data_IF_160014912399
#
_entry.id   IF_160014912399
#
_cell.length_a   1.000
_cell.length_b   1.000
_cell.length_c   1.000
_cell.angle_alpha   90.00
_cell.angle_beta   90.00
_cell.angle_gamma   90.00
#
_symmetry.space_group_name_H-M   'P 1'
#
loop_
_entity.id
_entity.type
_entity.pdbx_description
1 polymer ?
#
# COMPACT_ATOMS: atom_id res chain seq x y z
N UNK A 1 -43.36 28.47 -1.36
CA UNK A 1 -42.59 27.35 -0.63
C UNK A 1 -41.52 26.98 -1.15
N UNK A 2 -40.60 26.89 0.44
CA UNK A 2 -39.10 26.86 0.37
C UNK A 2 -38.84 25.42 -0.46
N UNK A 3 -37.78 26.17 -1.52
CA UNK A 3 -37.29 25.26 -1.97
C UNK A 3 -36.08 24.20 -1.36
N UNK A 4 -36.75 23.25 -1.43
CA UNK A 4 -36.09 21.73 -0.49
C UNK A 4 -34.19 21.73 -1.46
N UNK A 5 -33.04 22.05 -0.44
CA UNK A 5 -31.87 22.17 -0.93
C UNK A 5 -31.59 20.44 -0.71
N UNK A 6 -31.98 19.70 -2.73
CA UNK A 6 -31.90 18.32 -2.91
C UNK A 6 -30.38 17.99 -2.47
N UNK A 7 -29.21 18.89 -2.63
CA UNK A 7 -27.65 18.55 -2.69
C UNK A 7 -27.46 18.20 -1.02
N UNK A 8 -28.00 19.16 0.15
CA UNK A 8 -28.03 18.87 1.49
C UNK A 8 -28.19 17.70 2.01
N UNK A 9 -29.35 17.17 1.20
CA UNK A 9 -30.30 16.01 1.32
C UNK A 9 -29.36 14.72 1.49
N UNK A 10 -28.85 15.19 -0.42
CA UNK A 10 -28.25 14.07 -0.66
C UNK A 10 -26.41 13.33 0.51
N UNK A 11 -26.36 14.69 0.47
CA UNK A 11 -24.53 14.57 1.70
C UNK A 11 -25.59 14.07 2.97
N UNK A 12 -26.49 14.45 3.12
CA UNK A 12 -27.34 13.90 4.83
C UNK A 12 -27.47 12.57 4.63
N UNK A 13 -27.84 11.83 3.27
CA UNK A 13 -27.90 10.56 3.60
C UNK A 13 -26.97 9.56 3.26
N UNK A 14 -25.65 10.19 2.60
CA UNK A 14 -24.85 9.68 1.89
C UNK A 14 -24.29 9.48 4.02
N UNK A 15 -24.11 10.27 4.79
CA UNK A 15 -23.33 10.41 6.06
C UNK A 15 -24.30 9.41 7.00
N UNK A 16 -25.80 9.23 7.03
CA UNK A 16 -26.40 8.38 7.64
C UNK A 16 -26.53 6.99 7.04
N UNK A 17 -26.16 6.89 6.01
CA UNK A 17 -25.93 4.73 5.45
C UNK A 17 -24.46 4.78 5.71
N UNK A 18 -23.75 5.88 5.71
CA UNK A 18 -22.22 5.37 6.20
C UNK A 18 -22.03 5.18 7.59
N UNK A 19 -22.90 5.69 8.39
CA UNK A 19 -22.93 5.49 10.06
C UNK A 19 -23.76 4.48 9.85
N UNK A 20 -24.35 4.46 9.77
CA UNK A 20 -25.71 2.95 10.03
C UNK A 20 -26.66 2.12 9.18
N UNK A 21 -25.82 2.04 7.83
CA UNK A 21 -26.19 1.38 6.58
C UNK A 21 -27.98 1.21 6.22
N UNK A 22 -28.74 2.38 6.69
CA UNK A 22 -29.86 2.79 6.09
C UNK A 22 -30.34 2.59 4.90
N UNK A 23 -31.35 1.88 4.28
CA UNK A 23 -31.63 2.03 2.85
C UNK A 23 -32.17 3.63 2.50
N UNK A 24 -31.96 3.47 1.34
CA UNK A 24 -33.06 4.71 0.54
C UNK A 24 -34.20 5.25 1.19
N UNK A 25 -34.97 3.96 0.70
CA UNK A 25 -36.28 3.74 1.01
C UNK A 25 -36.89 3.91 2.92
N UNK A 26 -36.22 3.63 3.64
CA UNK A 26 -36.06 3.93 5.37
C UNK A 26 -35.86 5.31 6.06
N UNK A 27 -35.05 5.68 5.16
CA UNK A 27 -34.30 7.12 5.15
C UNK A 27 -35.47 8.46 4.71
N UNK A 28 -35.71 8.10 3.68
CA UNK A 28 -37.59 9.07 3.11
C UNK A 28 -38.42 8.42 4.08
N UNK A 29 -38.82 7.51 4.59
CA UNK A 29 -39.71 7.39 5.61
C UNK A 29 -39.78 8.30 7.13
N UNK A 30 -38.54 7.97 7.14
CA UNK A 30 -37.89 8.90 8.67
C UNK A 30 -37.80 10.28 8.34
N UNK A 31 -37.57 10.80 7.78
CA UNK A 31 -37.15 12.44 7.05
C UNK A 31 -38.97 12.72 6.09
N UNK A 32 -40.05 11.77 6.54
CA UNK A 32 -41.18 12.42 5.54
C UNK A 32 -41.07 12.81 3.75
N UNK A 33 -39.92 12.38 3.21
CA UNK A 33 -39.70 13.22 2.30
C UNK A 33 -40.16 11.64 0.86
N UNK A 34 -40.75 12.58 0.14
CA UNK A 34 -41.91 11.52 -0.98
C UNK A 34 -40.32 10.54 -1.78
N UNK A 35 -40.33 9.23 -1.51
CA UNK A 35 -39.27 8.30 -1.88
C UNK A 35 -39.20 8.39 -3.39
N UNK A 36 -40.17 8.57 -3.98
CA UNK A 36 -40.13 8.91 -5.54
C UNK A 36 -39.13 10.04 -5.90
N UNK A 37 -39.34 10.63 -5.80
CA UNK A 37 -38.75 12.05 -5.82
C UNK A 37 -37.70 12.03 -5.27
N UNK A 38 -36.61 11.28 -4.00
CA UNK A 38 -35.67 10.94 -3.58
C UNK A 38 -34.87 10.18 -4.76
N UNK A 39 -35.25 9.26 -4.81
CA UNK A 39 -34.86 7.86 -5.75
C UNK A 39 -34.00 8.79 -6.92
N UNK A 40 -34.92 9.93 -7.58
CA UNK A 40 -34.27 10.38 -8.70
C UNK A 40 -33.39 11.24 -8.58
N UNK A 41 -33.45 11.89 -7.36
CA UNK A 41 -32.40 13.57 -6.94
C UNK A 41 -30.81 12.57 -6.31
N UNK A 42 -31.39 11.92 -5.18
CA UNK A 42 -30.25 11.04 -4.73
C UNK A 42 -29.43 9.92 -5.56
N UNK A 43 -27.95 10.33 -6.06
CA UNK A 43 -27.53 9.23 -6.25
C UNK A 43 -26.37 8.83 -5.84
N UNK A 44 -26.45 7.35 -5.69
CA UNK A 44 -25.33 6.97 -5.00
C UNK A 44 -24.46 6.80 -6.44
N UNK A 45 -23.64 7.20 -6.33
CA UNK A 45 -22.40 7.96 -7.29
C UNK A 45 -22.05 6.11 -7.69
N UNK A 46 -22.19 6.00 -9.48
CA UNK A 46 -20.86 5.01 -9.78
C UNK A 46 -20.07 6.19 -10.19
N UNK A 47 -18.94 5.70 -10.05
CA UNK A 47 -17.59 6.30 -10.45
C UNK A 47 -17.69 6.42 -12.47
N UNK A 48 -18.21 8.06 -12.42
CA UNK A 48 -17.71 7.87 -13.94
C UNK A 48 -16.17 8.34 -14.46
N UNK A 49 -15.54 7.75 -14.72
CA UNK A 49 -14.33 7.84 -15.45
C UNK A 49 -14.45 9.22 -16.43
N UNK A 50 -13.89 10.87 -16.00
CA UNK A 50 -13.75 11.58 -16.56
C UNK A 50 -11.95 11.77 -16.96
N UNK A 51 -11.46 11.62 -18.06
CA UNK A 51 -10.28 12.05 -18.43
C UNK A 51 -10.09 13.60 -18.88
N UNK A 52 -9.66 13.97 -18.46
CA UNK A 52 -9.11 15.44 -19.31
C UNK A 52 -7.78 15.50 -19.50
N UNK A 53 -7.71 15.39 -20.76
CA UNK A 53 -6.51 15.60 -21.81
C UNK A 53 -6.26 16.56 -21.79
N UNK A 54 -5.39 17.33 -21.36
CA UNK A 54 -4.34 18.89 -21.38
C UNK A 54 -2.83 18.17 -21.26
N UNK A 55 -2.21 18.44 -22.41
CA UNK A 55 -0.66 19.09 -22.76
C UNK A 55 0.42 18.78 -22.11
N UNK A 56 1.08 18.27 -22.83
CA UNK A 56 2.70 18.00 -22.98
C UNK A 56 2.97 19.18 -22.53
N UNK A 57 4.16 19.27 -21.75
CA UNK A 57 5.81 20.27 -21.25
C UNK A 57 6.73 19.57 -21.21
N UNK A 58 7.70 19.11 -22.38
CA UNK A 58 9.11 18.84 -22.29
C UNK A 58 9.96 18.80 -20.71
N UNK A 59 10.53 17.91 -20.30
CA UNK A 59 11.66 18.49 -19.81
C UNK A 59 12.90 16.97 -19.72
N UNK A 60 13.73 17.53 -20.50
CA UNK A 60 14.71 16.74 -21.13
C UNK A 60 15.28 15.70 -19.60
N UNK A 61 16.18 14.58 -19.58
CA UNK A 61 16.87 14.12 -18.25
C UNK A 61 18.17 13.32 -19.14
N UNK A 62 19.45 14.70 -18.71
CA UNK A 62 20.39 14.26 -18.63
C UNK A 62 20.72 12.97 -17.89
N UNK A 63 21.36 12.16 -18.49
CA UNK A 63 21.90 11.19 -17.85
C UNK A 63 23.35 11.18 -17.34
N UNK A 64 23.68 11.09 -16.23
CA UNK A 64 25.32 10.95 -15.08
C UNK A 64 25.49 9.36 -15.18
N UNK A 65 26.11 9.32 -15.48
CA UNK A 65 26.55 7.65 -15.66
C UNK A 65 27.76 7.46 -13.97
N UNK A 66 27.53 6.34 -13.16
CA UNK A 66 27.98 5.60 -12.53
C UNK A 66 27.64 3.94 -12.24
N UNK A 67 28.92 3.39 -12.61
CA UNK A 67 29.30 1.95 -13.15
C UNK A 67 28.78 0.81 -12.16
N UNK A 68 28.38 -0.15 -11.95
CA UNK A 68 28.41 -1.02 -10.90
C UNK A 68 29.99 -1.85 -11.19
N UNK A 69 30.69 -1.97 -10.13
CA UNK A 69 32.08 -2.70 -10.29
C UNK A 69 32.08 -4.12 -10.03
N UNK A 70 32.06 -5.19 -10.53
CA UNK A 70 32.28 -6.41 -10.35
C UNK A 70 32.81 -6.99 -9.54
N UNK A 71 32.32 -8.16 -8.70
CA UNK A 71 33.35 -9.05 -7.95
C UNK A 71 32.76 -10.32 -8.45
N UNK A 72 33.55 -11.30 -8.67
CA UNK A 72 33.30 -12.44 -9.16
C UNK A 72 33.40 -13.46 -8.23
N UNK A 73 32.97 -14.75 -8.03
CA UNK A 73 33.18 -16.45 -8.29
C UNK A 73 33.22 -16.95 -6.68
N UNK A 74 32.05 -17.97 -7.06
CA UNK A 74 31.92 -19.64 -6.86
C UNK A 74 31.47 -20.07 -5.79
N UNK A 75 30.28 -20.97 -5.78
CA UNK A 75 29.83 -21.99 -5.10
C UNK A 75 28.67 -22.04 -5.42
N UNK A 76 28.79 -23.13 -6.83
CA UNK A 76 27.35 -23.96 -7.06
C UNK A 76 26.79 -25.03 -6.07
N UNK A 77 25.61 -24.90 -5.41
CA UNK A 77 24.90 -26.35 -4.98
C UNK A 77 23.86 -26.39 -5.21
N UNK A 78 23.08 -26.59 -5.92
CA UNK A 78 21.87 -27.29 -6.04
C UNK A 78 20.68 -26.82 -5.09
N UNK A 79 19.93 -26.19 -5.84
CA UNK A 79 18.11 -26.40 -5.94
C UNK A 79 17.94 -27.73 -5.28
N UNK A 80 17.77 -27.39 -3.92
CA UNK A 80 16.78 -28.71 -3.78
C UNK A 80 15.23 -28.28 -3.48
N UNK A 81 14.76 -29.43 -4.25
CA UNK A 81 13.37 -30.25 -5.16
C UNK A 81 12.20 -30.13 -3.32
N UNK A 82 11.44 -28.90 -3.64
CA UNK A 82 10.37 -28.86 -2.79
C UNK A 82 9.13 -29.83 -2.70
N UNK A 83 9.71 -31.02 -2.19
CA UNK A 83 8.86 -31.75 -2.37
C UNK A 83 7.85 -31.50 -1.20
N UNK A 84 6.64 -31.07 -1.10
CA UNK A 84 5.35 -30.69 -0.49
C UNK A 84 5.17 -31.98 0.82
N UNK A 85 5.91 -31.87 1.45
CA UNK A 85 5.03 -33.38 2.35
C UNK A 85 4.95 -32.23 3.14
N UNK A 86 3.36 -33.17 3.28
CA UNK A 86 1.87 -32.38 4.11
C UNK A 86 3.04 -33.00 5.61
N UNK A 87 3.17 -32.19 6.30
CA UNK A 87 4.02 -32.93 8.03
C UNK A 87 2.72 -32.82 8.80
N UNK A 88 1.35 -32.84 8.47
CA UNK A 88 0.14 -32.25 9.46
C UNK A 88 0.16 -34.19 10.15
N UNK A 89 0.73 -35.02 9.70
CA UNK A 89 0.36 -36.70 10.20
C UNK A 89 1.19 -37.37 10.73
N UNK A 90 2.38 -36.69 11.34
CA UNK A 90 3.47 -37.59 11.81
C UNK A 90 2.92 -37.97 13.23
N UNK A 91 3.27 -39.13 13.74
CA UNK A 91 3.34 -39.41 15.06
C UNK A 91 3.97 -38.58 16.13
N UNK A 92 4.88 -37.78 15.73
CA UNK A 92 5.89 -37.19 16.64
C UNK A 92 5.45 -35.47 16.56
N UNK A 93 4.05 -35.63 15.72
CA UNK A 93 4.01 -34.02 16.31
C UNK A 93 2.62 -33.87 16.80
N UNK A 94 1.88 -35.10 17.18
CA UNK A 94 0.46 -35.13 18.22
C UNK A 94 0.74 -34.92 19.65
N UNK A 95 -0.11 -34.10 20.29
CA UNK A 95 -0.21 -34.06 22.10
C UNK A 95 -0.50 -35.29 22.00
N UNK A 96 -0.47 -35.89 23.12
CA UNK A 96 -0.68 -37.38 23.22
C UNK A 96 -1.34 -36.42 25.19
N UNK A 97 -2.76 -36.23 25.08
CA UNK A 97 -3.43 -35.59 26.21
C UNK A 97 -2.89 -36.75 27.38
N UNK A 98 -1.65 -35.89 28.10
CA UNK A 98 -1.53 -37.00 29.31
C UNK A 98 -2.85 -37.32 30.06
N UNK A 99 -2.78 -38.69 31.06
CA UNK A 99 -4.05 -38.13 31.87
C UNK A 99 -4.16 -37.06 32.94
N UNK A 100 -5.34 -36.46 33.56
CA UNK A 100 -5.33 -35.33 34.05
C UNK A 100 -4.85 -34.91 35.29
N UNK A 101 -4.04 -36.05 35.80
CA UNK A 101 -2.88 -36.18 37.17
C UNK A 101 -1.79 -36.08 36.69
N UNK A 102 -1.38 -36.00 35.14
CA UNK A 102 0.49 -36.39 35.49
C UNK A 102 0.56 -34.72 34.04
N UNK A 103 1.73 -34.40 34.20
CA UNK A 103 2.06 -33.40 33.49
C UNK A 103 2.13 -33.76 31.82
N UNK A 104 2.50 -33.29 30.69
CA UNK A 104 2.47 -33.77 29.67
C UNK A 104 4.26 -34.42 29.34
N UNK A 105 3.89 -35.06 28.99
CA UNK A 105 5.29 -36.12 28.16
C UNK A 105 6.32 -35.32 27.70
N UNK A 106 5.38 -34.46 26.54
CA UNK A 106 5.94 -33.81 25.51
C UNK A 106 5.84 -32.18 25.84
N UNK A 107 6.15 -31.65 26.95
CA UNK A 107 5.85 -30.63 27.30
C UNK A 107 6.77 -30.05 26.17
N UNK A 108 6.27 -28.73 25.73
CA UNK A 108 6.95 -27.99 24.58
C UNK A 108 8.38 -27.25 25.45
N UNK A 109 9.66 -27.73 24.68
CA UNK A 109 10.64 -27.30 25.18
C UNK A 109 10.87 -25.44 26.08
N UNK A 110 11.13 -25.69 27.01
CA UNK A 110 11.61 -24.27 26.74
C UNK A 110 12.15 -23.49 26.10
N UNK A 111 11.72 -22.26 25.38
CA UNK A 111 11.99 -22.19 24.09
C UNK A 111 11.99 -22.47 22.65
N UNK A 112 10.43 -23.27 22.75
CA UNK A 112 9.58 -23.19 21.57
C UNK A 112 9.46 -21.52 20.61
N UNK A 113 10.56 -21.11 20.71
CA UNK A 113 10.54 -19.93 19.96
C UNK A 113 10.77 -19.76 18.74
N UNK A 114 10.15 -20.57 17.62
CA UNK A 114 10.69 -20.66 16.21
C UNK A 114 9.50 -20.12 15.51
N UNK A 115 8.01 -20.19 16.20
CA UNK A 115 7.04 -19.50 15.39
C UNK A 115 7.30 -18.27 15.75
N UNK A 116 7.95 -17.10 16.82
CA UNK A 116 7.62 -16.14 17.14
C UNK A 116 8.52 -14.90 16.38
N UNK A 117 7.79 -14.14 15.24
CA UNK A 117 8.62 -13.33 14.43
C UNK A 117 9.09 -12.49 14.94
N UNK A 118 9.40 -11.87 15.72
CA UNK A 118 9.66 -10.63 16.28
C UNK A 118 11.06 -10.54 17.57
N UNK A 119 11.24 -11.77 18.05
CA UNK A 119 12.08 -12.33 19.31
C UNK A 119 13.87 -11.87 19.02
N UNK A 120 14.29 -11.82 17.04
CA UNK A 120 15.62 -11.80 17.15
C UNK A 120 16.11 -10.50 17.78
N UNK A 121 15.59 -9.79 17.70
CA UNK A 121 16.08 -8.07 18.74
C UNK A 121 15.84 -8.47 20.26
N UNK A 122 14.77 -8.93 20.26
CA UNK A 122 14.89 -9.04 22.26
C UNK A 122 16.23 -9.34 23.04
N UNK A 123 16.79 -10.18 22.21
CA UNK A 123 18.06 -10.52 22.79
C UNK A 123 19.28 -9.08 23.32
N UNK A 124 19.04 -8.31 22.76
CA UNK A 124 19.76 -7.19 23.11
C UNK A 124 18.88 -6.09 24.04
N UNK A 125 17.89 -6.26 24.00
CA UNK A 125 17.29 -4.72 24.95
C UNK A 125 16.42 -5.70 26.33
N UNK A 126 16.71 -6.71 26.81
CA UNK A 126 16.58 -7.32 28.28
C UNK A 126 14.85 -7.13 28.43
N UNK A 127 14.46 -6.75 27.61
CA UNK A 127 12.48 -6.71 28.07
C UNK A 127 11.89 -7.46 27.13
N UNK A 128 11.71 -8.74 28.17
CA UNK A 128 10.74 -10.16 27.61
C UNK A 128 9.48 -9.91 26.74
N UNK A 129 9.03 -8.69 27.34
CA UNK A 129 7.83 -8.60 26.65
C UNK A 129 7.86 -7.46 25.38
N UNK A 130 8.90 -6.74 25.76
CA UNK A 130 8.75 -5.25 24.87
C UNK A 130 8.28 -5.76 23.29
N UNK A 131 8.71 -6.67 22.82
CA UNK A 131 8.18 -6.94 21.10
C UNK A 131 6.97 -7.50 21.08
N UNK A 132 6.19 -7.83 21.84
CA UNK A 132 4.81 -8.48 22.08
C UNK A 132 4.14 -7.22 22.18
N UNK A 133 4.56 -6.20 22.94
CA UNK A 133 4.00 -4.68 23.40
C UNK A 133 4.10 -4.14 21.70
N UNK A 134 5.33 -4.08 21.12
CA UNK A 134 5.84 -2.95 20.44
C UNK A 134 4.84 -3.88 19.08
N UNK A 135 4.50 -5.01 19.28
CA UNK A 135 3.69 -5.77 17.95
C UNK A 135 1.83 -5.42 17.83
N UNK A 136 1.78 -4.80 19.03
CA UNK A 136 0.22 -4.21 19.27
C UNK A 136 0.14 -2.82 18.52
N UNK A 137 1.23 -1.99 18.66
CA UNK A 137 1.18 -0.48 18.36
C UNK A 137 0.69 -0.53 16.67
N UNK A 138 -0.02 0.68 16.61
CA UNK A 138 -0.40 0.80 15.21
C UNK A 138 0.13 2.69 15.19
N UNK A 139 -0.11 2.90 14.18
CA UNK A 139 0.52 4.29 13.90
C UNK A 139 -0.37 5.43 13.84
N UNK A 140 -1.91 4.75 13.94
CA UNK A 140 -3.32 5.80 14.22
C UNK A 140 -3.14 5.71 16.09
N UNK A 141 -2.30 4.50 17.20
CA UNK A 141 -2.07 4.91 18.32
C UNK A 141 -1.17 5.97 18.71
N UNK A 142 0.13 6.18 17.93
CA UNK A 142 0.91 7.01 17.57
C UNK A 142 0.05 8.05 17.84
N UNK A 143 -0.91 8.64 16.69
CA UNK A 143 -1.27 9.62 16.36
C UNK A 143 -2.25 10.31 18.17
N UNK A 144 -2.92 9.38 18.40
CA UNK A 144 -4.02 9.63 19.37
C UNK A 144 -2.87 10.26 20.64
N UNK A 145 -1.60 9.55 20.55
CA UNK A 145 -0.38 9.70 22.05
C UNK A 145 0.22 11.01 21.58
N UNK A 146 0.50 11.16 20.55
CA UNK A 146 0.54 12.38 19.88
C UNK A 146 0.43 13.89 20.03
N UNK A 147 -1.38 13.47 19.58
CA UNK A 147 -2.13 14.72 20.23
C UNK A 147 -2.74 14.45 21.57
N UNK A 148 -2.56 13.81 22.54
CA UNK A 148 -2.71 13.89 23.80
C UNK A 148 -1.47 14.59 24.40
N UNK A 149 -0.35 14.29 23.74
CA UNK A 149 0.42 15.22 24.53
C UNK A 149 1.06 16.62 23.95
N UNK A 150 0.39 16.76 22.71
CA UNK A 150 0.26 18.10 22.20
C UNK A 150 -0.35 18.64 23.58
N UNK A 151 -1.79 18.28 23.85
CA UNK A 151 -2.84 19.06 24.28
C UNK A 151 -2.09 19.03 25.79
N UNK A 152 -1.70 17.89 26.33
CA UNK A 152 -0.65 18.19 27.78
C UNK A 152 0.29 19.19 27.87
N UNK A 153 0.84 19.23 26.92
CA UNK A 153 2.11 20.54 26.54
C UNK A 153 1.18 22.22 26.82
N UNK A 154 0.26 21.96 25.87
CA UNK A 154 -0.03 23.11 26.17
C UNK A 154 -1.23 23.15 27.46
N UNK A 155 -1.86 22.40 27.91
CA UNK A 155 -1.81 22.33 29.42
C UNK A 155 -0.73 22.73 30.44
N UNK A 156 0.30 22.23 30.45
CA UNK A 156 1.63 23.14 31.19
C UNK A 156 2.37 24.44 30.61
N UNK A 157 2.17 24.78 29.30
CA UNK A 157 1.97 26.24 28.86
C UNK A 157 1.22 27.05 29.47
N UNK A 158 -0.37 27.11 29.95
CA UNK A 158 -1.06 27.75 30.45
C UNK A 158 -0.89 27.81 31.41
N UNK A 159 -0.52 26.91 32.50
CA UNK A 159 0.22 26.40 33.59
C UNK A 159 1.65 27.72 34.22
N UNK A 160 2.56 27.76 33.19
CA UNK A 160 3.67 28.43 33.08
C UNK A 160 3.59 29.44 33.16
N UNK A 161 2.31 30.18 31.98
CA UNK A 161 2.34 31.57 31.97
C UNK A 161 1.64 32.42 33.20
N UNK A 162 0.80 31.41 33.88
CA UNK A 162 0.30 31.61 35.05
C UNK A 162 1.24 31.99 36.31
N UNK A 163 2.25 31.32 36.71
CA UNK A 163 3.38 31.25 37.57
C UNK A 163 3.96 32.73 36.79
N UNK A 164 4.25 32.79 35.71
CA UNK A 164 5.08 33.77 35.18
C UNK A 164 4.55 35.49 35.74
N UNK A 165 2.99 35.16 35.63
CA UNK A 165 2.22 36.30 36.23
C UNK A 165 2.80 36.83 37.48
N UNK A 166 2.63 35.80 38.42
CA UNK A 166 2.77 35.52 39.84
C UNK A 166 4.67 35.95 40.13
N UNK A 167 5.59 35.52 39.27
CA UNK A 167 6.90 35.43 39.91
C UNK A 167 7.52 37.15 39.87
N UNK A 168 7.43 37.58 41.07
CA UNK A 168 8.04 38.75 41.47
C UNK A 168 9.75 38.48 41.31
N UNK A 169 10.06 37.93 41.48
CA UNK A 169 11.92 38.20 41.21
C UNK A 169 11.95 38.22 39.54
N UNK A 170 13.01 38.68 39.41
CA UNK A 170 13.59 38.37 38.14
C UNK A 170 14.43 37.41 37.09
N UNK A 171 14.95 36.82 38.12
CA UNK A 171 15.69 35.41 37.84
C UNK A 171 14.61 33.92 37.49
N UNK A 172 13.69 34.11 38.30
CA UNK A 172 12.53 33.38 38.39
C UNK A 172 12.00 33.14 36.66
N UNK A 173 11.45 34.79 36.84
CA UNK A 173 10.87 35.11 35.76
C UNK A 173 11.75 34.55 34.13
N UNK A 174 13.16 34.56 33.95
CA UNK A 174 13.76 34.35 33.14
C UNK A 174 14.10 32.70 33.02
N UNK A 175 13.55 31.94 34.23
CA UNK A 175 14.16 30.49 34.00
C UNK A 175 12.57 29.91 33.73
N UNK A 176 11.89 30.84 33.84
CA UNK A 176 10.21 30.10 33.18
C UNK A 176 10.04 30.65 31.92
N UNK A 177 10.60 31.57 31.06
CA UNK A 177 10.61 31.91 30.05
C UNK A 177 11.02 30.99 29.16
N UNK A 178 12.56 30.54 29.40
CA UNK A 178 13.25 29.58 29.15
C UNK A 178 12.70 28.29 28.59
N UNK A 179 12.08 27.62 29.80
CA UNK A 179 10.86 26.55 30.16
C UNK A 179 9.90 26.84 28.86
N UNK A 180 8.84 28.01 28.91
CA UNK A 180 8.38 27.99 28.42
C UNK A 180 8.45 27.91 26.48
N UNK A 181 9.77 28.63 26.22
CA UNK A 181 9.86 28.50 24.78
C UNK A 181 10.57 26.76 24.56
N UNK A 182 11.22 26.61 25.57
CA UNK A 182 11.09 24.94 25.36
C UNK A 182 10.02 23.99 24.62
N UNK A 183 9.17 24.14 25.72
CA UNK A 183 7.93 23.97 25.64
C UNK A 183 7.26 24.29 24.76
N UNK A 184 7.15 25.55 23.83
CA UNK A 184 6.85 25.95 22.68
C UNK A 184 6.97 25.14 21.53
N UNK A 185 8.63 24.80 21.61
CA UNK A 185 9.09 24.37 20.68
C UNK A 185 9.07 22.76 20.50
N UNK A 186 8.69 22.29 21.91
CA UNK A 186 8.22 20.84 21.79
C UNK A 186 6.66 20.46 21.09
N UNK A 187 5.84 21.84 21.30
CA UNK A 187 4.49 21.92 20.87
C UNK A 187 4.30 21.62 19.35
N UNK A 188 5.33 22.41 18.69
CA UNK A 188 5.63 22.32 17.22
C UNK A 188 6.28 21.21 16.69
N UNK A 189 7.12 20.71 17.40
CA UNK A 189 7.58 19.20 16.43
C UNK A 189 6.17 18.27 17.17
N UNK A 190 5.32 17.94 18.24
CA UNK A 190 4.60 17.46 17.85
C UNK A 190 3.05 17.55 17.09
N UNK A 191 3.03 18.78 16.52
CA UNK A 191 2.74 19.56 15.44
C UNK A 191 2.84 18.86 14.26
N UNK A 192 3.96 18.69 14.21
CA UNK A 192 5.04 18.77 12.32
C UNK A 192 4.45 16.86 12.71
N UNK A 193 5.13 16.85 13.44
CA UNK A 193 4.54 14.84 14.09
C UNK A 193 3.21 14.52 13.71
N UNK A 194 2.39 14.92 14.17
CA UNK A 194 0.72 14.97 14.08
C UNK A 194 0.64 14.89 12.52
N UNK A 195 1.10 15.77 11.46
CA UNK A 195 0.89 16.12 10.48
C UNK A 195 1.62 15.39 9.31
N UNK A 196 2.77 14.51 9.97
CA UNK A 196 3.30 13.51 9.34
C UNK A 196 3.51 12.19 9.50
N UNK A 197 2.61 11.81 10.55
CA UNK A 197 1.34 10.38 10.61
C UNK A 197 0.07 10.64 9.86
N UNK A 198 -0.06 11.95 10.44
CA UNK A 198 -1.72 11.81 8.90
C UNK A 198 -1.42 11.86 7.66
N UNK A 199 -0.11 12.39 7.30
CA UNK A 199 0.38 12.17 6.05
C UNK A 199 0.60 10.73 5.51
N UNK A 200 1.00 10.14 6.21
CA UNK A 200 1.69 8.36 5.99
C UNK A 200 0.29 7.59 6.15
N UNK A 201 -0.76 7.96 6.90
CA UNK A 201 -2.33 7.21 7.13
C UNK A 201 -2.50 7.24 5.83
N UNK A 202 -3.02 8.38 5.39
CA UNK A 202 -3.68 8.78 4.24
C UNK A 202 -2.59 8.11 3.00
N UNK A 203 -1.30 8.06 2.67
CA UNK A 203 -0.38 7.32 1.60
C UNK A 203 -1.41 5.76 2.09
N UNK A 204 -0.78 5.23 2.72
CA UNK A 204 -1.25 3.62 3.00
C UNK A 204 -3.14 3.69 2.99
N UNK A 205 -3.74 4.35 3.10
CA UNK A 205 -5.18 4.32 2.84
C UNK A 205 -5.44 4.12 0.98
N UNK A 206 -4.28 5.11 0.29
CA UNK A 206 -4.22 5.51 -1.23
C UNK A 206 -3.67 4.04 -1.42
N UNK A 207 -2.82 3.55 -0.99
CA UNK A 207 -1.79 2.28 -1.63
C UNK A 207 -2.39 1.51 -1.34
N UNK A 208 -3.39 0.88 -0.16
CA UNK A 208 -4.98 0.11 -0.28
C UNK A 208 -5.88 -0.15 -0.95
N UNK A 209 -5.67 0.89 -1.60
CA UNK A 209 -6.64 0.86 -2.95
C UNK A 209 -6.34 1.02 -3.89
N UNK A 210 -4.78 1.11 -4.71
CA UNK A 210 -4.45 1.21 -5.46
C UNK A 210 -3.68 -0.16 -6.21
N UNK A 211 -3.01 -0.71 -5.15
CA UNK A 211 -2.50 -2.10 -4.89
C UNK A 211 -3.92 -3.61 -6.05
N UNK A 212 -5.04 -3.03 -6.03
CA UNK A 212 -5.42 -4.06 -6.27
C UNK A 212 -6.06 -3.95 -7.24
N UNK A 213 -6.38 -2.19 -7.43
CA UNK A 213 -6.38 -1.67 -9.18
C UNK A 213 -5.65 -2.26 -10.49
N UNK A 214 -4.11 -2.25 -9.74
CA UNK A 214 -2.91 -2.13 -10.72
C UNK A 214 -3.30 -3.92 -10.68
N UNK A 215 -3.24 -4.80 -9.64
CA UNK A 215 -3.52 -6.00 -9.91
C UNK A 215 -4.53 -6.60 -11.20
N UNK A 216 -5.55 -5.93 -10.85
CA UNK A 216 -6.62 -5.84 -12.20
C UNK A 216 -6.47 -5.77 -13.33
N UNK A 217 -5.69 -4.89 -13.26
CA UNK A 217 -5.42 -4.03 -14.44
C UNK A 217 -4.11 -4.90 -15.48
N UNK A 218 -3.11 -5.84 -14.50
CA UNK A 218 -2.03 -6.89 -15.00
C UNK A 218 -2.75 -7.68 -15.41
N UNK A 219 -3.80 -8.37 -14.89
CA UNK A 219 -4.68 -9.23 -14.98
C UNK A 219 -4.86 -8.76 -16.69
N UNK A 220 -5.36 -8.10 -16.87
CA UNK A 220 -6.57 -7.47 -18.04
C UNK A 220 -5.39 -7.64 -19.07
N UNK A 221 -4.16 -6.99 -18.79
CA UNK A 221 -2.47 -7.04 -20.17
C UNK A 221 -2.75 -8.26 -20.37
N UNK A 222 -2.38 -9.17 -19.06
CA UNK A 222 -1.84 -10.90 -19.39
C UNK A 222 -2.95 -11.37 -20.21
N UNK A 223 -4.31 -11.21 -19.85
CA UNK A 223 -5.19 -11.50 -21.30
C UNK A 223 -5.46 -11.26 -22.42
N UNK A 224 -4.84 -9.83 -22.41
CA UNK A 224 -5.36 -9.20 -24.08
C UNK A 224 -3.65 -10.20 -24.44
N UNK A 225 -3.08 -10.03 -23.83
CA UNK A 225 -1.79 -10.65 -24.34
C UNK A 225 -1.56 -11.83 -24.98
N UNK A 226 -2.20 -12.87 -23.96
CA UNK A 226 -2.61 -14.46 -24.13
C UNK A 226 -3.00 -14.61 -25.39
N UNK A 227 -4.20 -13.39 -25.57
CA UNK A 227 -5.06 -13.41 -26.59
C UNK A 227 -4.33 -13.43 -28.10
N UNK A 228 -3.94 -11.89 -28.01
CA UNK A 228 -2.61 -11.58 -28.95
C UNK A 228 -1.96 -13.03 -29.19
N UNK A 229 -1.59 -13.24 -28.34
CA UNK A 229 -0.60 -14.67 -28.61
C UNK A 229 -0.90 -15.77 -29.59
N UNK A 230 -2.51 -16.48 -29.01
CA UNK A 230 -3.34 -17.08 -29.55
C UNK A 230 -3.50 -16.85 -30.69
N UNK A 231 -3.73 -15.64 -31.07
CA UNK A 231 -4.03 -14.79 -32.37
C UNK A 231 -2.90 -15.22 -33.40
N UNK A 232 -1.54 -14.83 -33.04
CA UNK A 232 -0.01 -15.22 -33.59
C UNK A 232 0.36 -16.43 -34.15
N UNK A 233 -0.42 -17.57 -32.94
CA UNK A 233 -0.04 -18.80 -33.35
C UNK A 233 -0.98 -19.35 -34.01
N UNK A 234 -2.24 -18.99 -34.46
CA UNK A 234 -3.17 -19.29 -35.28
C UNK A 234 -2.42 -18.83 -36.92
N UNK A 235 -2.21 -17.55 -36.71
CA UNK A 235 -1.91 -17.35 -38.10
C UNK A 235 -0.52 -17.57 -38.63
N UNK A 236 0.37 -17.77 -37.85
CA UNK A 236 1.78 -18.55 -37.89
C UNK A 236 1.32 -19.92 -38.30
N UNK A 237 0.54 -21.22 -37.82
CA UNK A 237 0.09 -22.02 -38.29
C UNK A 237 -0.43 -22.17 -39.25
N UNK A 238 -1.46 -21.38 -39.80
CA UNK A 238 -2.02 -20.99 -40.92
C UNK A 238 -1.42 -21.03 -41.99
N UNK A 239 -0.18 -20.80 -42.03
CA UNK A 239 0.81 -19.92 -43.28
C UNK A 239 0.90 -18.74 -43.58
N UNK A 240 -0.39 -18.24 -42.84
CA UNK A 240 -1.01 -16.66 -43.17
C UNK A 240 0.53 -16.09 -42.34
N UNK A 241 1.49 -16.24 -42.49
CA UNK A 241 2.60 -15.37 -41.54
C UNK A 241 2.64 -14.17 -41.71
N UNK A 242 3.30 -13.41 -40.68
CA UNK A 242 3.50 -12.16 -40.63
C UNK A 242 3.81 -11.90 -41.96
N UNK A 243 3.13 -11.07 -42.57
CA UNK A 243 3.51 -10.10 -44.49
C UNK A 243 3.63 -8.85 -43.29
N UNK A 244 4.85 -8.39 -43.10
CA UNK A 244 5.24 -7.10 -42.72
C UNK A 244 5.02 -6.61 -43.95
N UNK A 245 5.10 -5.19 -44.46
CA UNK A 245 5.39 -4.48 -45.56
C UNK A 245 6.94 -4.87 -45.44
N UNK A 246 7.79 -5.13 -44.52
CA UNK A 246 9.11 -5.01 -44.10
C UNK A 246 9.41 -6.37 -45.07
N UNK A 247 9.14 -7.62 -44.49
CA UNK A 247 8.77 -9.08 -45.03
C UNK A 247 8.84 -8.87 -46.63
N UNK A 248 7.47 -8.12 -47.33
CA UNK A 248 7.41 -8.10 -48.86
C UNK A 248 9.12 -7.55 -49.21
N UNK A 249 9.53 -6.15 -48.68
CA UNK A 249 10.36 -5.96 -49.10
C UNK A 249 11.55 -6.65 -49.01
N UNK A 250 11.64 -7.48 -48.16
CA UNK A 250 12.86 -8.29 -47.99
C UNK A 250 12.69 -9.38 -48.93
N UNK A 251 11.54 -10.14 -48.64
CA UNK A 251 11.73 -10.82 -49.89
C UNK A 251 11.90 -11.11 -51.29
N UNK A 252 11.01 -9.47 -52.09
CA UNK A 252 11.25 -9.30 -53.19
C UNK A 252 13.26 -8.65 -53.24
N UNK A 253 13.62 -8.39 -52.40
CA UNK A 253 15.17 -8.07 -52.39
C UNK A 253 15.60 -9.57 -52.27
N UNK A 254 15.44 -10.64 -51.67
CA UNK A 254 16.04 -12.11 -52.22
C UNK A 254 15.94 -12.31 -53.22
N UNK A 255 14.67 -12.21 -53.81
CA UNK A 255 13.98 -12.89 -54.99
C UNK A 255 15.02 -11.79 -56.07
N UNK A 256 15.36 -10.14 -55.79
CA UNK A 256 16.49 -9.50 -56.88
C UNK A 256 17.57 -9.99 -56.61
N UNK A 257 18.04 -10.57 -55.47
CA UNK A 257 19.98 -10.76 -55.29
C UNK A 257 19.76 -11.97 -56.32
N UNK A 258 19.06 -12.90 -56.03
CA UNK A 258 18.92 -14.40 -56.64
C UNK A 258 18.86 -14.43 -58.29
N UNK A 259 18.44 -13.35 -58.81
CA UNK A 259 18.40 -13.42 -60.71
C UNK A 259 19.46 -12.64 -61.16
N UNK A 260 20.80 -12.63 -60.11
CA UNK A 260 21.98 -11.66 -60.15
C UNK A 260 23.04 -12.88 -60.31
N UNK A 261 22.66 -14.45 -60.09
CA UNK A 261 23.82 -15.49 -59.88
C UNK A 261 24.05 -15.41 -61.52
N UNK A 262 25.34 -15.02 -62.26
CA UNK A 262 25.43 -15.56 -63.03
C UNK A 262 26.51 -17.12 -63.35
N UNK A 263 25.22 -17.51 -63.47
CA UNK A 263 25.67 -19.18 -63.78
C UNK A 263 26.27 -19.98 -64.93
N UNK A 264 26.44 -18.94 -65.79
CA UNK A 264 27.05 -18.97 -67.41
C UNK A 264 28.56 -18.38 -67.73
N UNK A 265 29.76 -18.84 -66.91
CA UNK A 265 31.07 -18.69 -67.53
C UNK A 265 30.91 -19.69 -68.03
N UNK A 266 31.54 -19.05 -69.46
CA UNK A 266 31.85 -20.98 -70.56
C UNK A 266 33.35 -21.01 -69.78
N UNK A 267 33.60 -22.38 -69.45
CA UNK A 267 35.36 -22.41 -69.30
C UNK A 267 35.87 -22.56 -70.82
N UNK A 268 37.08 -21.53 -70.83
CA UNK A 268 37.86 -21.60 -71.77
C UNK A 268 39.06 -22.32 -71.44
#
# INVERSE_FOLDING_TARGET
MAKLDWKKLEQAFRREHAETGITLLDWCRKKKINYNTARTRIKMGKIDHEIDHKTDHEIDHDISDEEPSNDAGSGDEKCADNSEKNCANSAETKRIRGSRLLPPLNAFSERNTHAVRHRGYAKYLEADNLMDDAAGMELVDELVFTRARALSVTGTLKKMFADLKEAADVETRVALYDKILKAEQALDRNIARIESIERSLLTLDVLAETVPKLRADRERINAARDKLRAETDILTSQRRGIVTPVSDIVSSLHEMSNSGRLDDIPEE
#
